data_IF_704915124515
#
_entry.id   IF_704915124515
#
_cell.length_a   1.000
_cell.length_b   1.000
_cell.length_c   1.000
_cell.angle_alpha   90.00
_cell.angle_beta   90.00
_cell.angle_gamma   90.00
#
_symmetry.space_group_name_H-M   'P 1'
#
loop_
_entity.id
_entity.type
_entity.pdbx_description
1 polymer ?
#
# COMPACT_ATOMS: atom_id res chain seq x y z
N UNK A 1 24.53 -30.48 -38.03
CA UNK A 1 23.39 -29.72 -38.88
C UNK A 1 23.55 -28.73 -37.15
N UNK A 2 24.27 -27.41 -37.72
CA UNK A 2 24.63 -26.72 -37.09
C UNK A 2 23.46 -25.54 -36.90
N UNK A 3 23.80 -24.82 -35.80
CA UNK A 3 22.92 -23.44 -35.33
C UNK A 3 21.44 -23.73 -34.46
N UNK A 4 21.18 -23.20 -33.51
CA UNK A 4 21.44 -22.11 -33.38
C UNK A 4 20.85 -22.24 -31.36
N UNK A 5 21.79 -22.24 -30.61
CA UNK A 5 21.88 -21.66 -28.90
C UNK A 5 21.86 -20.40 -29.00
N UNK A 6 20.93 -19.78 -29.18
CA UNK A 6 20.77 -18.13 -28.99
C UNK A 6 21.23 -17.35 -27.53
N UNK A 7 22.56 -17.07 -27.66
CA UNK A 7 22.66 -16.53 -26.63
C UNK A 7 22.42 -16.44 -25.04
N UNK A 8 23.52 -17.35 -24.31
CA UNK A 8 23.09 -17.69 -22.91
C UNK A 8 22.96 -16.35 -22.04
N UNK A 9 22.64 -17.00 -21.10
CA UNK A 9 22.42 -15.84 -19.84
C UNK A 9 22.30 -17.12 -18.97
N UNK A 10 23.17 -17.84 -18.34
CA UNK A 10 22.88 -18.66 -17.17
C UNK A 10 21.97 -18.42 -16.39
N UNK A 11 20.71 -18.47 -16.12
CA UNK A 11 19.97 -18.27 -14.88
C UNK A 11 20.86 -18.60 -13.81
N UNK A 12 21.20 -17.11 -12.64
CA UNK A 12 21.70 -17.40 -11.88
C UNK A 12 20.67 -17.41 -10.83
N UNK A 13 20.66 -19.35 -10.64
CA UNK A 13 19.37 -19.72 -10.30
C UNK A 13 20.65 -20.56 -8.88
N UNK A 14 20.94 -19.73 -7.83
CA UNK A 14 21.04 -20.50 -6.40
C UNK A 14 19.94 -20.64 -5.81
N UNK A 15 19.66 -21.68 -4.84
CA UNK A 15 18.59 -22.06 -4.41
C UNK A 15 17.86 -20.63 -3.39
N UNK A 16 16.21 -20.56 -3.61
CA UNK A 16 15.81 -18.87 -2.87
C UNK A 16 16.55 -19.32 -1.26
N UNK A 17 17.10 -18.41 -1.23
CA UNK A 17 17.42 -18.10 0.27
C UNK A 17 16.17 -17.09 0.92
N UNK A 18 15.94 -17.43 1.81
CA UNK A 18 15.00 -16.37 2.57
C UNK A 18 15.37 -15.65 3.56
N UNK A 19 16.80 -15.42 4.08
CA UNK A 19 17.05 -15.05 4.64
C UNK A 19 18.13 -13.54 3.93
N UNK A 20 18.48 -14.09 2.85
CA UNK A 20 19.28 -13.21 2.30
C UNK A 20 18.49 -11.76 1.62
N UNK A 21 16.81 -12.87 1.38
CA UNK A 21 15.99 -11.97 0.32
C UNK A 21 15.31 -10.95 1.76
N UNK A 22 14.94 -11.21 2.65
CA UNK A 22 14.61 -10.45 3.50
C UNK A 22 15.41 -9.09 4.26
N UNK A 23 17.00 -9.39 3.74
CA UNK A 23 17.82 -8.48 4.38
C UNK A 23 18.24 -7.25 3.45
N UNK A 24 17.58 -7.53 2.12
CA UNK A 24 17.54 -6.38 1.21
C UNK A 24 16.88 -5.04 1.62
N UNK A 25 17.70 -4.45 1.53
CA UNK A 25 16.68 -2.70 1.98
C UNK A 25 15.25 -2.72 1.56
N UNK A 26 14.91 -2.96 0.18
CA UNK A 26 14.26 -2.78 -0.40
C UNK A 26 13.28 -3.21 -0.21
N UNK A 27 13.14 -4.95 -0.30
CA UNK A 27 12.34 -6.01 0.44
C UNK A 27 11.76 -5.25 1.63
N UNK A 28 12.70 -4.97 2.61
CA UNK A 28 12.12 -4.76 4.20
C UNK A 28 10.76 -3.05 3.96
N UNK A 29 11.39 -2.36 3.03
CA UNK A 29 10.38 -1.03 3.13
C UNK A 29 8.94 -1.58 1.97
N UNK A 30 9.24 -2.96 1.29
CA UNK A 30 8.11 -3.46 0.32
C UNK A 30 7.49 -4.17 1.47
N UNK A 31 7.67 -4.62 2.43
CA UNK A 31 7.36 -5.55 3.63
C UNK A 31 6.23 -4.41 3.97
N UNK A 32 7.10 -3.26 4.34
CA UNK A 32 6.07 -2.30 5.43
C UNK A 32 5.15 -1.53 4.57
N UNK A 33 5.29 -1.67 3.36
CA UNK A 33 4.35 -0.51 2.21
C UNK A 33 2.84 -1.44 2.28
N UNK A 34 3.20 -2.93 2.05
CA UNK A 34 2.12 -4.10 2.46
C UNK A 34 1.62 -4.22 3.86
N UNK A 35 2.86 -4.10 4.87
CA UNK A 35 1.66 -3.77 6.17
C UNK A 35 0.68 -2.77 6.51
N UNK A 36 1.44 -1.59 6.05
CA UNK A 36 0.48 -0.37 6.25
C UNK A 36 -0.56 -0.16 5.22
N UNK A 37 -1.09 -1.18 4.22
CA UNK A 37 -2.17 -0.97 3.21
C UNK A 37 -2.86 -1.81 3.87
N UNK A 38 -2.51 -3.22 4.57
CA UNK A 38 -3.73 -3.93 5.50
C UNK A 38 -4.15 -3.34 6.78
N UNK A 39 -3.54 -2.54 7.50
CA UNK A 39 -3.79 -1.61 8.63
C UNK A 39 -4.69 -1.06 7.79
N UNK A 40 -4.20 0.30 6.89
CA UNK A 40 -5.47 1.16 6.68
C UNK A 40 -6.68 0.35 6.23
N UNK A 41 -6.98 -0.58 5.59
CA UNK A 41 -8.05 -1.71 5.03
C UNK A 41 -8.70 -1.90 6.19
N UNK A 42 -7.80 -2.90 6.97
CA UNK A 42 -8.40 -3.14 8.28
C UNK A 42 -9.06 -1.90 8.94
N UNK A 43 -8.56 -1.11 9.58
CA UNK A 43 -9.53 -0.19 10.24
C UNK A 43 -10.40 0.81 9.35
N UNK A 44 -10.37 0.79 8.16
CA UNK A 44 -11.85 1.23 7.46
C UNK A 44 -12.64 0.42 7.27
N UNK A 45 -12.28 -0.78 6.84
CA UNK A 45 -13.40 -1.66 6.67
C UNK A 45 -14.03 -2.19 7.75
N UNK A 46 -13.64 -2.31 8.63
CA UNK A 46 -14.01 -2.78 9.74
C UNK A 46 -14.39 -1.77 10.79
N UNK A 47 -14.05 -0.68 11.09
CA UNK A 47 -14.56 0.36 11.89
C UNK A 47 -14.68 1.76 11.36
N UNK A 48 -14.66 2.03 10.62
CA UNK A 48 -14.35 2.99 9.52
C UNK A 48 -16.32 3.50 9.19
N UNK A 49 -17.56 2.53 9.66
CA UNK A 49 -18.86 2.42 9.45
C UNK A 49 -19.05 2.54 10.48
N UNK A 50 -19.93 4.05 11.36
CA UNK A 50 -20.85 4.30 12.36
C UNK A 50 -22.00 4.79 12.05
N UNK A 51 -22.98 4.79 13.14
CA UNK A 51 -24.37 5.15 13.11
C UNK A 51 -24.48 6.29 14.40
N UNK A 52 -25.28 7.17 14.45
CA UNK A 52 -25.41 8.13 15.51
C UNK A 52 -26.56 6.57 16.35
N UNK A 53 -26.45 6.65 17.66
CA UNK A 53 -27.72 5.81 18.21
C UNK A 53 -29.03 5.92 17.87
N UNK A 54 -29.24 6.98 17.34
CA UNK A 54 -30.60 7.58 16.61
C UNK A 54 -31.21 6.84 15.47
N UNK A 55 -29.64 6.75 14.72
CA UNK A 55 -29.82 6.04 13.29
C UNK A 55 -30.03 5.08 13.13
N UNK A 56 -30.05 4.05 12.08
CA UNK A 56 -30.05 2.70 11.82
C UNK A 56 -28.94 2.59 10.77
N UNK A 57 -28.79 3.30 9.68
CA UNK A 57 -27.79 3.73 9.06
C UNK A 57 -26.71 3.76 9.20
N UNK A 58 -25.22 3.66 9.16
CA UNK A 58 -24.49 3.53 8.91
C UNK A 58 -23.55 4.92 8.00
N UNK A 59 -22.74 5.17 8.37
CA UNK A 59 -22.00 6.46 7.77
C UNK A 59 -20.46 6.80 7.95
N UNK A 60 -19.60 6.59 6.65
CA UNK A 60 -18.61 7.00 6.99
C UNK A 60 -17.84 7.70 8.01
N UNK A 61 -16.49 7.27 8.93
CA UNK A 61 -16.28 8.21 10.54
C UNK A 61 -15.58 9.11 9.94
N UNK A 62 -15.39 9.35 8.50
CA UNK A 62 -14.75 10.51 8.20
C UNK A 62 -15.67 11.59 7.73
N UNK A 63 -16.74 12.52 8.35
CA UNK A 63 -17.54 13.56 7.99
C UNK A 63 -18.55 13.19 7.15
N UNK A 64 -18.99 11.96 7.78
CA UNK A 64 -20.19 11.12 7.13
C UNK A 64 -19.78 11.21 5.46
N UNK A 65 -18.65 11.50 4.87
CA UNK A 65 -18.73 11.41 3.70
C UNK A 65 -18.01 9.90 2.80
N UNK A 66 -18.82 9.59 1.99
CA UNK A 66 -18.56 7.93 1.71
C UNK A 66 -17.42 7.68 0.65
N UNK A 67 -16.95 8.73 0.48
CA UNK A 67 -16.03 9.40 -0.56
C UNK A 67 -14.79 9.14 0.07
N UNK A 68 -14.60 9.24 1.33
CA UNK A 68 -13.33 9.29 2.24
C UNK A 68 -13.28 7.65 2.51
N UNK A 69 -14.17 7.03 3.00
CA UNK A 69 -14.33 5.52 3.17
C UNK A 69 -13.89 4.99 1.93
N UNK A 70 -15.02 4.96 0.89
CA UNK A 70 -14.47 4.45 -0.18
C UNK A 70 -13.22 4.81 -0.83
N UNK A 71 -12.31 5.98 -0.91
CA UNK A 71 -11.10 6.47 -1.10
C UNK A 71 -9.74 5.69 -0.43
N UNK A 72 -10.31 5.43 0.78
CA UNK A 72 -9.39 5.09 1.88
C UNK A 72 -9.47 3.08 1.67
N UNK A 73 -10.45 2.50 1.19
CA UNK A 73 -10.55 0.71 1.22
C UNK A 73 -10.42 0.74 -0.10
N UNK A 74 -9.96 1.85 -1.78
CA UNK A 74 -10.11 1.50 -2.67
C UNK A 74 -8.37 1.31 -2.66
N UNK A 75 -7.77 2.63 -2.13
CA UNK A 75 -6.26 2.52 -2.41
C UNK A 75 -6.02 1.71 -1.37
N UNK A 76 -6.41 1.59 -0.05
CA UNK A 76 -5.39 0.41 0.63
C UNK A 76 -5.91 -1.00 0.09
N UNK A 77 -6.74 -1.13 -0.35
CA UNK A 77 -7.13 -2.78 -1.57
C UNK A 77 -5.96 -2.92 -2.43
N UNK A 78 -6.11 -1.49 -3.58
CA UNK A 78 -4.93 -1.36 -4.73
C UNK A 78 -3.52 -1.43 -4.50
N UNK A 79 -2.92 -0.38 -3.22
CA UNK A 79 -1.75 -0.58 -2.43
C UNK A 79 -1.86 -1.97 -2.00
N UNK A 80 -2.00 -2.71 -1.48
CA UNK A 80 -1.98 -4.22 -0.95
C UNK A 80 -1.53 -4.72 -2.95
N UNK A 81 -2.71 -5.52 -3.13
CA UNK A 81 -2.01 -5.57 -4.52
C UNK A 81 -1.02 -5.72 -5.15
N UNK A 82 -0.65 -4.34 -5.02
CA UNK A 82 0.48 -3.68 -6.50
C UNK A 82 2.11 -4.07 -5.41
N UNK A 83 1.73 -3.98 -4.08
CA UNK A 83 3.20 -4.41 -2.96
C UNK A 83 2.70 -5.70 -3.09
N UNK A 84 2.11 -6.70 -2.80
CA UNK A 84 2.06 -8.21 -3.43
C UNK A 84 2.50 -8.14 -4.74
N UNK A 85 2.29 -7.69 -5.38
CA UNK A 85 3.15 -7.79 -7.26
C UNK A 85 4.30 -7.54 -7.20
N UNK A 86 4.88 -6.70 -6.21
CA UNK A 86 6.17 -6.09 -6.23
C UNK A 86 6.95 -7.02 -5.24
N UNK A 87 6.66 -7.68 -4.49
CA UNK A 87 7.06 -8.53 -3.54
C UNK A 87 7.75 -9.92 -4.21
N UNK A 88 6.39 -10.00 -5.32
CA UNK A 88 6.44 -11.44 -6.25
C UNK A 88 7.79 -11.05 -6.98
N UNK A 89 7.88 -9.47 -7.90
CA UNK A 89 8.55 -9.61 -8.70
C UNK A 89 10.23 -9.37 -7.99
N UNK A 90 10.17 -8.92 -6.65
CA UNK A 90 11.68 -9.26 -6.14
C UNK A 90 11.80 -10.23 -5.93
N UNK A 91 10.99 -11.33 -5.62
CA UNK A 91 11.49 -12.93 -5.36
C UNK A 91 12.18 -13.30 -6.71
N UNK A 92 12.05 -13.00 -7.62
CA UNK A 92 11.85 -13.76 -9.59
C UNK A 92 13.26 -12.38 -9.93
N UNK A 93 13.17 -11.28 -9.63
CA UNK A 93 14.69 -10.48 -9.62
C UNK A 93 15.62 -11.20 -9.85
N UNK A 94 16.27 -11.74 -9.14
CA UNK A 94 17.69 -12.14 -9.08
C UNK A 94 17.74 -13.40 -10.76
N UNK A 95 16.62 -13.97 -10.77
CA UNK A 95 16.35 -14.53 -12.09
C UNK A 95 16.43 -14.12 -13.51
N UNK A 96 16.21 -12.88 -13.30
CA UNK A 96 15.71 -12.03 -14.74
C UNK A 96 17.73 -11.59 -14.97
N UNK A 97 17.76 -12.55 -16.21
CA UNK A 97 19.21 -12.57 -17.02
C UNK A 97 19.70 -10.70 -18.08
N UNK A 98 18.45 -10.51 -18.28
CA UNK A 98 18.33 -9.24 -19.06
C UNK A 98 18.73 -8.06 -18.68
N UNK A 99 19.74 -7.89 -19.02
CA UNK A 99 20.10 -6.32 -18.15
C UNK A 99 18.88 -5.12 -18.92
N UNK A 100 18.39 -5.39 -20.10
CA UNK A 100 17.26 -4.18 -20.71
C UNK A 100 15.79 -4.72 -19.42
N UNK A 101 15.31 -5.51 -19.24
CA UNK A 101 14.47 -5.66 -18.68
C UNK A 101 14.56 -5.51 -17.01
N UNK A 102 15.54 -5.48 -16.53
CA UNK A 102 15.99 -5.16 -15.13
C UNK A 102 15.66 -3.99 -14.96
N UNK A 103 16.40 -3.11 -16.41
CA UNK A 103 16.07 -1.36 -16.27
C UNK A 103 14.65 -1.47 -16.23
N UNK A 104 14.25 -1.70 -16.82
CA UNK A 104 12.62 -1.92 -17.20
C UNK A 104 11.63 -1.88 -15.79
N UNK A 105 11.77 -2.92 -15.24
CA UNK A 105 11.32 -3.55 -13.71
C UNK A 105 11.85 -2.30 -12.54
N UNK A 106 13.02 -1.68 -12.56
CA UNK A 106 13.37 -0.82 -11.64
C UNK A 106 12.72 0.58 -12.05
N UNK A 107 12.23 0.95 -13.51
CA UNK A 107 12.05 2.11 -13.74
C UNK A 107 10.46 2.23 -13.47
N UNK A 108 10.23 1.25 -13.72
CA UNK A 108 8.74 0.59 -13.63
C UNK A 108 8.26 0.97 -11.82
N UNK A 109 9.57 0.58 -11.16
CA UNK A 109 9.32 0.57 -10.07
C UNK A 109 8.85 2.28 -9.48
N UNK A 110 10.13 2.78 -9.75
CA UNK A 110 10.76 4.29 -9.23
C UNK A 110 9.46 5.08 -9.92
N UNK A 111 8.33 4.77 -10.63
CA UNK A 111 7.68 5.43 -11.10
C UNK A 111 6.10 4.78 -10.67
N UNK A 112 5.89 3.79 -10.39
CA UNK A 112 5.06 3.21 -9.73
C UNK A 112 5.17 3.90 -7.82
N UNK A 113 6.15 4.13 -7.29
CA UNK A 113 6.53 4.75 -5.92
C UNK A 113 6.32 6.09 -5.91
N UNK A 114 6.73 6.84 -7.19
CA UNK A 114 6.49 8.02 -6.99
C UNK A 114 4.53 8.81 -7.54
N UNK A 115 4.21 7.85 -8.03
CA UNK A 115 2.56 7.76 -8.16
C UNK A 115 2.40 7.54 -6.87
N UNK A 116 2.33 6.38 -5.77
CA UNK A 116 1.96 5.94 -4.56
C UNK A 116 2.10 7.07 -3.90
N UNK A 117 3.52 7.90 -3.47
CA UNK A 117 3.96 8.92 -2.57
C UNK A 117 3.13 9.76 -2.61
N UNK A 118 2.42 10.47 -3.99
CA UNK A 118 1.73 11.50 -4.00
C UNK A 118 0.44 10.73 -3.72
N UNK A 119 -0.34 9.72 -4.01
CA UNK A 119 -1.46 9.46 -3.72
C UNK A 119 -1.65 9.47 -1.86
N UNK A 120 -0.69 8.42 -1.63
CA UNK A 120 -0.78 8.63 -0.17
C UNK A 120 -0.12 10.04 0.69
N UNK A 121 0.09 10.63 0.09
CA UNK A 121 0.21 12.27 0.15
C UNK A 121 -1.33 13.22 0.40
N UNK A 122 -1.95 12.79 -0.92
CA UNK A 122 -3.51 12.95 -1.16
C UNK A 122 -4.55 12.56 -0.42
N UNK A 123 -4.05 11.49 0.15
CA UNK A 123 -4.95 10.38 0.48
C UNK A 123 -4.67 11.41 2.09
N UNK A 124 -3.50 11.10 3.18
CA UNK A 124 -3.68 11.52 3.71
C UNK A 124 -4.35 12.92 4.15
N UNK A 125 -3.82 13.97 3.73
CA UNK A 125 -4.64 15.27 3.54
C UNK A 125 -6.24 15.20 3.61
N UNK A 126 -6.89 14.51 2.69
CA UNK A 126 -8.37 14.57 2.28
C UNK A 126 -8.75 13.67 3.76
N UNK A 127 -8.14 12.75 3.85
CA UNK A 127 -8.43 11.74 5.46
C UNK A 127 -8.72 12.55 6.68
N UNK A 128 -7.11 13.38 6.90
CA UNK A 128 -7.28 14.24 8.00
C UNK A 128 -8.40 15.10 7.93
N UNK A 129 -8.26 16.35 6.32
CA UNK A 129 -9.08 16.73 7.08
C UNK A 129 -10.58 16.73 7.18
N UNK A 130 -11.36 15.89 6.49
CA UNK A 130 -12.86 15.03 7.03
C UNK A 130 -12.62 14.46 8.05
N UNK A 131 -11.61 14.40 9.16
CA UNK A 131 -11.78 13.86 10.20
C UNK A 131 -12.05 14.87 11.24
N UNK A 132 -11.12 16.58 10.95
CA UNK A 132 -11.34 17.50 11.43
C UNK A 132 -12.18 18.18 11.25
N UNK A 133 -13.06 17.84 10.40
CA UNK A 133 -14.22 18.39 10.37
C UNK A 133 -15.37 17.93 10.72
N UNK A 134 -15.12 16.72 11.44
CA UNK A 134 -15.82 15.73 11.68
C UNK A 134 -16.40 15.42 12.96
N UNK A 135 -17.90 15.67 13.46
CA UNK A 135 -18.64 16.20 14.33
C UNK A 135 -19.10 15.53 15.64
N UNK A 136 -19.20 15.56 16.66
CA UNK A 136 -18.90 14.80 18.09
C UNK A 136 -20.28 14.12 18.04
N UNK A 137 -21.16 14.78 17.48
CA UNK A 137 -22.92 14.46 17.23
C UNK A 137 -22.68 13.48 16.64
N UNK A 138 -22.22 13.27 15.52
CA UNK A 138 -21.69 12.17 14.47
C UNK A 138 -21.27 10.98 15.06
N UNK A 139 -20.76 10.56 16.25
CA UNK A 139 -20.22 9.88 16.68
C UNK A 139 -20.03 9.97 18.41
N UNK A 140 -20.94 9.93 19.30
CA UNK A 140 -20.84 10.59 20.48
C UNK A 140 -20.15 9.48 21.32
N UNK A 141 -20.03 8.45 20.63
CA UNK A 141 -19.37 7.20 21.81
C UNK A 141 -17.83 7.31 20.95
N UNK A 142 -17.33 7.42 20.11
CA UNK A 142 -16.09 8.00 20.03
C UNK A 142 -15.61 6.30 19.66
N UNK A 143 -16.58 5.68 18.70
CA UNK A 143 -16.11 4.22 18.43
C UNK A 143 -15.47 4.71 16.73
N UNK A 144 -14.46 3.72 16.69
CA UNK A 144 -13.53 3.44 15.38
C UNK A 144 -12.77 5.01 15.27
N UNK A 145 -12.75 5.32 16.14
CA UNK A 145 -11.79 6.97 16.24
C UNK A 145 -10.27 6.60 16.14
N UNK A 146 -9.81 5.48 16.73
CA UNK A 146 -8.78 5.22 16.97
C UNK A 146 -7.96 4.82 15.98
N UNK A 147 -9.25 3.41 15.14
CA UNK A 147 -9.17 3.12 13.91
C UNK A 147 -8.79 4.27 12.64
N UNK A 148 -9.83 5.33 12.80
CA UNK A 148 -9.92 6.36 11.41
C UNK A 148 -8.37 7.26 12.28
N UNK A 149 -7.88 7.27 13.20
CA UNK A 149 -6.67 8.15 13.29
C UNK A 149 -5.71 7.34 13.18
N UNK A 150 -5.30 5.77 13.28
CA UNK A 150 -4.52 5.09 12.82
C UNK A 150 -4.72 4.83 11.31
N UNK A 151 -5.70 4.93 10.32
CA UNK A 151 -5.75 5.26 9.17
C UNK A 151 -5.11 6.13 8.87
N UNK A 152 -5.20 8.01 9.25
CA UNK A 152 -4.37 8.84 9.00
C UNK A 152 -3.12 8.62 8.63
N UNK A 153 -2.38 7.95 10.05
CA UNK A 153 -1.25 8.39 10.74
C UNK A 153 -0.43 6.75 9.81
N UNK A 154 -1.19 5.97 9.20
CA UNK A 154 -0.59 5.08 8.11
C UNK A 154 -0.68 5.62 6.94
N UNK A 155 -1.28 6.24 6.30
CA UNK A 155 -1.47 6.91 5.25
C UNK A 155 -0.55 8.18 4.75
N UNK A 156 -0.23 8.70 6.03
CA UNK A 156 1.25 9.78 5.72
C UNK A 156 2.40 9.00 5.74
N UNK A 157 2.91 7.76 6.79
CA UNK A 157 3.85 7.36 6.81
C UNK A 157 4.19 6.76 5.19
N UNK A 158 3.00 6.06 4.76
CA UNK A 158 2.98 5.25 3.65
C UNK A 158 3.49 6.27 2.21
N UNK A 159 3.54 7.40 2.49
CA UNK A 159 4.53 8.30 2.47
C UNK A 159 5.99 8.48 1.82
N UNK A 160 6.94 8.05 2.91
CA UNK A 160 7.73 7.98 3.08
C UNK A 160 8.13 6.43 2.81
N UNK A 161 7.45 5.43 3.03
CA UNK A 161 7.90 4.20 2.46
C UNK A 161 7.96 3.79 0.67
N UNK A 162 7.02 4.52 0.16
CA UNK A 162 7.06 4.85 -1.15
C UNK A 162 8.34 5.28 -1.76
N UNK A 163 8.40 6.49 -1.30
CA UNK A 163 9.30 7.35 -1.50
C UNK A 163 10.63 6.41 -1.89
N UNK A 164 11.29 5.34 -0.38
CA UNK A 164 12.30 4.66 -0.76
C UNK A 164 12.24 3.35 -0.86
N UNK A 165 11.47 3.00 -2.02
CA UNK A 165 11.46 1.82 -3.02
C UNK A 165 11.55 2.38 -4.25
#
# INVERSE_FOLDING_TARGET
MDGFQAYGAVKAGGAFDPLTFIRQPQTVVRIVCWLFSIVILGCVANEGYVNRPEEVEEYCIFNRNQNACNYAVAMGTLCFLCSAAFLVLDVYFPQISGVKDRKKAVMADIGVSALWSLVWFVGFCFLANQWQVSKEEDNPLNEGADAARAAIVFSFFSVFTWVRT
#
